data_IF_364546308323
#
_entry.id   IF_364546308323
#
_cell.length_a   1.000
_cell.length_b   1.000
_cell.length_c   1.000
_cell.angle_alpha   90.00
_cell.angle_beta   90.00
_cell.angle_gamma   90.00
#
_symmetry.space_group_name_H-M   'P 1'
#
loop_
_entity.id
_entity.type
_entity.pdbx_description
1 polymer ?
#
# COMPACT_ATOMS: atom_id res chain seq x y z
N UNK A 1 -36.01 -1.87 -7.40
CA UNK A 1 -34.63 -3.02 -7.47
C UNK A 1 -33.42 -1.90 -7.16
N UNK A 2 -33.25 -1.34 -5.71
CA UNK A 2 -32.38 -0.42 -5.23
C UNK A 2 -31.20 -1.57 -5.55
N UNK A 3 -30.30 -0.70 -6.11
CA UNK A 3 -28.84 -0.21 -6.38
C UNK A 3 -28.40 -0.57 -5.23
N UNK A 4 -27.36 -2.00 -4.32
CA UNK A 4 -26.55 -2.06 -3.35
C UNK A 4 -26.14 -0.31 -2.59
N UNK A 5 -26.11 -0.51 -1.79
CA UNK A 5 -25.78 0.31 -0.59
C UNK A 5 -23.90 1.28 -0.90
N UNK A 6 -23.63 0.17 -2.07
CA UNK A 6 -21.94 0.47 -1.90
C UNK A 6 -21.83 -0.53 -3.11
N UNK A 7 -21.51 -0.07 -4.10
CA UNK A 7 -21.52 -0.07 -5.34
C UNK A 7 -19.93 -0.51 -6.20
N UNK A 8 -19.00 0.08 -5.29
CA UNK A 8 -17.61 -0.34 -5.26
C UNK A 8 -17.44 -1.09 -4.32
N UNK A 9 -17.15 -2.57 -4.72
CA UNK A 9 -16.47 -3.99 -4.72
C UNK A 9 -15.07 -4.23 -4.55
N UNK A 10 -14.25 -2.92 -5.49
CA UNK A 10 -12.81 -3.34 -5.79
C UNK A 10 -12.00 -1.98 -5.70
N UNK A 11 -10.88 -1.35 -5.10
CA UNK A 11 -10.29 -0.58 -5.04
C UNK A 11 -8.86 -1.25 -5.86
N UNK A 12 -8.13 -0.52 -6.32
CA UNK A 12 -6.86 -0.55 -7.35
C UNK A 12 -6.06 0.53 -7.03
N UNK A 13 -4.96 0.35 -6.32
CA UNK A 13 -4.01 1.69 -6.29
C UNK A 13 -2.41 1.43 -7.39
N UNK A 14 -2.33 2.30 -7.60
CA UNK A 14 -0.59 3.02 -8.20
C UNK A 14 0.18 2.48 -7.18
N UNK A 15 1.01 2.11 -7.49
CA UNK A 15 2.50 2.24 -6.16
C UNK A 15 3.19 3.00 -5.98
N UNK A 16 3.49 3.92 -7.44
CA UNK A 16 4.70 4.48 -7.52
C UNK A 16 4.19 6.07 -7.37
N UNK A 17 4.42 6.89 -6.63
CA UNK A 17 4.07 8.56 -6.34
C UNK A 17 2.42 8.56 -5.99
N UNK A 18 2.02 7.16 -5.73
CA UNK A 18 0.34 7.10 -5.21
C UNK A 18 1.05 6.28 -3.80
N UNK A 19 0.26 5.17 -3.29
CA UNK A 19 1.15 4.70 -1.96
C UNK A 19 2.86 4.99 -1.58
N UNK A 20 3.74 5.06 -1.95
CA UNK A 20 4.94 5.54 -1.68
C UNK A 20 4.97 7.27 -2.70
N UNK A 21 6.18 7.64 -1.74
CA UNK A 21 6.06 9.06 -2.25
C UNK A 21 7.47 9.44 -3.01
N UNK A 22 8.05 8.00 -3.61
CA UNK A 22 8.93 7.99 -4.22
C UNK A 22 9.14 6.69 -4.63
N UNK A 23 9.72 6.89 -5.82
CA UNK A 23 9.86 4.87 -6.44
C UNK A 23 11.03 4.04 -6.32
N UNK A 24 11.50 4.69 -5.50
CA UNK A 24 12.39 3.02 -5.03
C UNK A 24 12.04 2.17 -4.35
N UNK A 25 12.85 0.95 -5.05
CA UNK A 25 12.51 -0.52 -4.84
C UNK A 25 13.24 -1.43 -3.91
N UNK A 26 12.82 -2.53 -3.26
CA UNK A 26 14.07 -3.18 -2.66
C UNK A 26 14.53 -4.52 -3.43
N UNK A 27 15.76 -4.59 -3.47
CA UNK A 27 16.54 -5.98 -4.29
C UNK A 27 16.25 -7.14 -3.45
N UNK A 28 16.85 -7.99 -3.64
CA UNK A 28 17.09 -8.99 -3.30
C UNK A 28 17.92 -9.41 -2.75
N UNK A 29 18.95 -8.22 -2.79
CA UNK A 29 20.80 -8.45 -1.86
C UNK A 29 20.36 -7.29 -0.92
N UNK A 30 19.42 -6.52 -1.05
CA UNK A 30 19.51 -5.03 -0.27
C UNK A 30 19.56 -5.23 0.96
N UNK A 31 20.72 -5.08 2.33
CA UNK A 31 20.68 -5.27 3.62
C UNK A 31 20.08 -4.62 4.38
N UNK A 32 19.72 -5.04 5.55
CA UNK A 32 18.35 -5.07 6.33
C UNK A 32 17.91 -3.40 6.76
N UNK A 33 19.44 -2.53 6.71
CA UNK A 33 19.37 -1.20 7.24
C UNK A 33 18.91 -0.65 6.14
N UNK A 34 19.10 -0.71 4.58
CA UNK A 34 19.17 -0.55 3.52
C UNK A 34 17.44 -0.69 3.28
N UNK A 35 17.00 -1.58 3.58
CA UNK A 35 15.63 -1.57 3.35
C UNK A 35 14.67 -1.27 4.42
N UNK A 36 15.06 -0.26 5.41
CA UNK A 36 14.46 -0.20 6.04
C UNK A 36 14.87 1.60 5.90
N UNK A 37 15.56 1.85 5.46
CA UNK A 37 15.65 3.02 4.82
C UNK A 37 14.93 3.80 3.54
N UNK A 38 14.86 2.37 2.53
CA UNK A 38 13.83 2.60 1.82
C UNK A 38 12.46 2.24 2.02
N UNK A 39 11.99 1.76 3.02
CA UNK A 39 10.43 1.99 3.44
C UNK A 39 10.69 3.28 4.27
N UNK A 40 11.49 4.20 5.01
CA UNK A 40 11.74 4.84 5.80
C UNK A 40 11.04 5.93 4.43
N UNK A 41 12.00 6.35 3.23
CA UNK A 41 11.95 7.39 2.24
C UNK A 41 10.78 7.25 1.20
N UNK A 42 10.25 6.04 0.92
CA UNK A 42 8.72 5.70 0.48
C UNK A 42 7.59 6.50 1.20
N UNK A 43 7.54 5.76 2.56
CA UNK A 43 6.36 6.03 3.28
C UNK A 43 6.45 6.80 4.14
N UNK A 44 7.42 7.36 4.83
CA UNK A 44 7.28 8.70 5.63
C UNK A 44 7.75 10.48 5.24
N UNK A 45 7.30 10.99 5.56
CA UNK A 45 7.41 12.33 5.61
C UNK A 45 7.35 13.68 6.39
N UNK A 46 8.48 14.24 6.60
CA UNK A 46 8.40 15.49 7.36
C UNK A 46 7.80 16.33 7.58
N UNK A 47 6.69 16.85 6.71
CA UNK A 47 5.38 17.85 6.39
C UNK A 47 4.24 16.72 7.11
N UNK A 48 4.21 15.62 7.32
CA UNK A 48 2.85 14.59 7.66
C UNK A 48 3.03 14.87 9.45
N UNK A 49 2.26 15.42 9.86
CA UNK A 49 2.05 15.37 11.69
C UNK A 49 1.72 13.78 11.96
N UNK A 50 3.24 13.56 12.77
CA UNK A 50 3.29 11.55 13.18
C UNK A 50 3.75 10.57 12.13
N UNK A 51 3.00 9.67 12.32
CA UNK A 51 3.70 8.36 10.75
C UNK A 51 3.03 8.48 10.38
N UNK A 52 3.34 9.28 8.51
CA UNK A 52 2.69 8.81 7.22
C UNK A 52 2.17 7.40 7.42
N UNK A 53 3.07 6.73 7.28
CA UNK A 53 2.85 4.82 7.15
C UNK A 53 1.80 4.83 8.34
N UNK A 54 1.95 4.82 9.12
CA UNK A 54 0.46 4.83 10.74
C UNK A 54 -0.89 5.09 9.67
N UNK A 55 -0.99 5.99 9.21
CA UNK A 55 -2.05 7.19 8.62
C UNK A 55 -2.63 6.30 7.25
N UNK A 56 -1.97 5.47 6.33
CA UNK A 56 -2.07 4.85 5.51
C UNK A 56 -2.51 3.52 5.57
N UNK A 57 -1.56 2.96 6.70
CA UNK A 57 -2.15 1.47 7.45
C UNK A 57 -4.18 1.66 7.90
N UNK A 58 -4.11 2.74 8.59
CA UNK A 58 -5.67 3.17 8.86
C UNK A 58 -6.94 3.79 7.54
N UNK A 59 -5.92 4.19 6.63
CA UNK A 59 -6.76 4.57 5.56
C UNK A 59 -6.60 3.00 4.84
N UNK A 60 -5.84 1.90 4.53
CA UNK A 60 -6.13 0.55 3.98
C UNK A 60 -7.47 -0.01 4.84
N UNK A 61 -7.41 0.50 6.16
CA UNK A 61 -7.98 -1.06 6.82
C UNK A 61 -9.80 -0.27 6.92
N UNK A 62 -9.90 0.86 6.61
CA UNK A 62 -11.03 1.56 6.76
C UNK A 62 -11.55 1.27 4.98
N UNK A 63 -10.95 1.27 3.82
CA UNK A 63 -10.84 0.52 2.75
C UNK A 63 -11.73 -0.54 2.41
N UNK A 64 -10.97 -1.58 3.49
CA UNK A 64 -11.51 -3.34 3.28
C UNK A 64 -12.48 -3.30 3.84
N UNK A 65 -13.40 -2.23 4.04
CA UNK A 65 -14.62 -2.45 4.69
C UNK A 65 -15.57 -1.30 4.22
N UNK A 66 -17.09 -1.66 3.58
CA UNK A 66 -17.84 -0.96 2.71
C UNK A 66 -18.63 -0.54 3.67
N UNK A 67 -19.34 0.81 3.74
CA UNK A 67 -20.17 1.41 4.60
C UNK A 67 -21.38 0.40 5.39
N UNK A 68 -21.35 -0.45 4.65
CA UNK A 68 -22.09 -1.47 5.21
C UNK A 68 -21.53 -2.50 6.11
N UNK A 69 -20.19 -2.42 6.08
CA UNK A 69 -19.31 -3.41 6.87
C UNK A 69 -19.35 -4.97 6.28
N UNK A 70 -19.20 -4.75 4.80
CA UNK A 70 -18.67 -5.61 3.99
C UNK A 70 -17.50 -6.02 3.30
N UNK A 71 -16.78 -6.88 3.11
CA UNK A 71 -15.35 -6.96 2.85
C UNK A 71 -15.47 -6.59 1.25
N UNK A 72 -14.21 -5.31 1.41
CA UNK A 72 -14.01 -4.88 0.27
C UNK A 72 -12.40 -5.18 -0.69
N UNK A 73 -12.63 -6.00 -1.66
CA UNK A 73 -10.88 -5.97 -2.30
C UNK A 73 -9.99 -5.17 -2.49
N UNK A 74 -8.66 -4.63 -2.18
CA UNK A 74 -8.01 -4.14 -2.45
C UNK A 74 -6.60 -4.72 -3.38
N UNK A 75 -6.20 -3.62 -4.51
CA UNK A 75 -5.39 -4.48 -5.25
C UNK A 75 -4.47 -3.06 -5.57
N UNK A 76 -3.65 -4.40 -6.11
CA UNK A 76 -2.34 -2.55 -7.25
C UNK A 76 -2.23 -3.51 -8.50
N UNK A 77 -2.27 -2.12 -9.19
CA UNK A 77 -1.65 -2.56 -10.33
C UNK A 77 -0.66 -1.30 -10.70
N UNK A 78 0.52 -1.94 -10.71
CA UNK A 78 1.84 -1.19 -11.17
C UNK A 78 2.38 -1.34 -12.38
N UNK A 79 3.41 -0.36 -13.10
CA UNK A 79 4.15 -0.19 -14.06
C UNK A 79 5.09 -0.65 -14.00
N UNK A 80 5.33 -0.67 -12.67
CA UNK A 80 6.84 -0.47 -12.01
C UNK A 80 7.92 -1.87 -12.77
N UNK A 81 9.18 -1.75 -13.31
CA UNK A 81 9.91 -2.53 -14.28
C UNK A 81 10.53 -3.93 -13.54
N UNK A 82 10.61 -3.59 -11.95
CA UNK A 82 11.35 -4.55 -11.50
C UNK A 82 10.52 -5.63 -11.01
N UNK A 83 9.33 -5.31 -11.14
CA UNK A 83 8.18 -6.47 -11.02
C UNK A 83 7.80 -6.27 -9.69
N UNK A 84 6.89 -7.84 -9.89
CA UNK A 84 6.12 -7.73 -8.82
C UNK A 84 6.71 -8.41 -7.54
N UNK A 85 7.26 -9.14 -7.65
CA UNK A 85 8.47 -8.98 -6.00
C UNK A 85 8.79 -8.03 -5.70
N UNK A 86 9.25 -7.13 -6.14
CA UNK A 86 9.96 -6.54 -5.16
C UNK A 86 9.23 -5.00 -4.67
N UNK A 87 7.87 -5.23 -5.40
CA UNK A 87 6.72 -4.05 -5.30
C UNK A 87 6.11 -4.77 -3.82
N UNK A 88 6.29 -6.04 -4.00
CA UNK A 88 5.33 -7.24 -2.88
C UNK A 88 6.85 -6.70 -1.61
N UNK A 89 8.02 -7.36 -1.89
CA UNK A 89 8.93 -7.09 -0.92
C UNK A 89 9.18 -5.88 0.18
N UNK A 90 8.71 -4.69 -0.46
CA UNK A 90 8.64 -3.07 -0.01
C UNK A 90 7.53 -3.35 0.82
N UNK A 91 6.02 -3.55 0.41
CA UNK A 91 4.90 -3.56 1.63
C UNK A 91 5.09 -4.89 2.61
N UNK A 92 6.08 -6.08 2.49
CA UNK A 92 6.23 -6.76 3.01
C UNK A 92 7.27 -6.16 4.10
N UNK A 93 8.02 -5.20 3.80
CA UNK A 93 8.68 -4.68 4.84
C UNK A 93 8.24 -3.48 5.38
N UNK A 94 7.51 -2.94 4.58
CA UNK A 94 6.60 -1.97 5.24
C UNK A 94 5.46 -2.20 5.95
N UNK A 95 5.17 -3.30 6.27
CA UNK A 95 3.84 -4.25 6.91
C UNK A 95 2.58 -3.66 6.55
N UNK A 96 2.35 -3.51 4.85
CA UNK A 96 1.47 -3.16 4.22
C UNK A 96 0.72 -4.43 3.52
N UNK A 97 1.94 -5.31 3.14
CA UNK A 97 1.67 -6.23 1.99
C UNK A 97 -0.32 -7.10 2.43
N UNK A 98 -0.27 -7.21 3.73
CA UNK A 98 -0.98 -8.12 4.30
C UNK A 98 -3.15 -7.58 3.94
N UNK A 99 -2.69 -6.05 3.80
CA UNK A 99 -4.10 -5.41 3.27
C UNK A 99 -4.28 -5.94 1.39
N UNK A 100 -3.20 -6.54 0.94
CA UNK A 100 -3.64 -6.57 -0.59
C UNK A 100 -3.77 -7.89 -0.62
N UNK A 101 -3.37 -8.85 0.67
CA UNK A 101 -3.73 -10.39 0.24
C UNK A 101 -5.04 -10.45 0.24
N UNK A 102 -5.45 -11.28 -0.71
CA UNK A 102 -6.99 -12.25 -0.93
C UNK A 102 -7.33 -13.14 -0.23
#
# INVERSE_FOLDING_TARGET
KDRADNPVQLVVFDVDETLTLVSYMIEECDPPEVRQELVRVNFESPWVEGSRIEKLRDLLSQLRVTKSNEPRALAILSRNNKGARSVLDLLEAAGLAHFFCA
#
